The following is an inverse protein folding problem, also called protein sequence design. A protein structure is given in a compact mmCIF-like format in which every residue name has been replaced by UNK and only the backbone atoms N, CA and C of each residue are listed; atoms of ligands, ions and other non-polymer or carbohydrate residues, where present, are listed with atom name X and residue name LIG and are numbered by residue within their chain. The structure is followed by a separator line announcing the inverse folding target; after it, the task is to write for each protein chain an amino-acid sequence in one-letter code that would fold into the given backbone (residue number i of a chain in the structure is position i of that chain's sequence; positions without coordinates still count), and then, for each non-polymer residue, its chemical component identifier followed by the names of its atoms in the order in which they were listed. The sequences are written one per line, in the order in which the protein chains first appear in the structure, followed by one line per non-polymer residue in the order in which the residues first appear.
data_IF_220066036864
#
_entry.id   IF_220066036864
#
_cell.length_a   1.000
_cell.length_b   1.000
_cell.length_c   1.000
_cell.angle_alpha   90.00
_cell.angle_beta   90.00
_cell.angle_gamma   90.00
#
_symmetry.space_group_name_H-M   'P 1'
#
loop_
_entity.id
_entity.type
_entity.pdbx_description
1 polymer ?
#
# COMPACT_ATOMS: atom_id res chain seq x y z
N UNK A 1 2.24 -0.86 -9.89
CA UNK A 1 1.25 -1.52 -10.77
C UNK A 1 0.00 -0.88 -10.72
N UNK A 2 -0.69 -0.93 -11.56
CA UNK A 2 -2.05 -0.51 -11.42
C UNK A 2 -2.86 -1.44 -12.48
N UNK A 3 -3.60 -1.62 -11.27
CA UNK A 3 -3.90 -3.05 -12.06
C UNK A 3 -5.50 -2.98 -13.18
N UNK A 4 -5.97 -1.79 -13.37
CA UNK A 4 -6.82 -1.11 -13.83
C UNK A 4 -8.36 -2.30 -14.28
N UNK A 5 -9.19 -2.54 -15.12
CA UNK A 5 -9.66 -3.58 -15.20
C UNK A 5 -9.58 -5.18 -15.42
N UNK A 6 -8.29 -5.58 -15.20
CA UNK A 6 -7.24 -6.83 -14.91
C UNK A 6 -6.00 -6.43 -15.18
N UNK A 7 -4.74 -7.40 -14.68
CA UNK A 7 -3.46 -7.33 -14.42
C UNK A 7 -3.44 -8.84 -13.77
N UNK A 8 -2.14 -9.46 -14.71
CA UNK A 8 -1.53 -10.85 -14.12
C UNK A 8 -0.16 -10.30 -13.42
N UNK A 9 0.12 -11.05 -12.23
CA UNK A 9 1.87 -10.39 -12.20
C UNK A 9 2.63 -12.17 -11.84
N UNK A 10 3.46 -11.97 -11.77
CA UNK A 10 4.36 -13.09 -10.69
C UNK A 10 5.42 -12.88 -9.48
N UNK A 11 5.78 -13.30 -8.76
CA UNK A 11 6.74 -12.56 -7.65
C UNK A 11 7.65 -14.32 -7.76
N UNK A 12 8.56 -14.15 -8.28
CA UNK A 12 9.89 -14.73 -8.09
C UNK A 12 10.98 -14.78 -7.72
N UNK A 13 11.29 -15.28 -6.63
CA UNK A 13 12.90 -14.90 -5.85
C UNK A 13 13.71 -16.05 -6.80
N UNK A 14 14.59 -15.01 -7.48
CA UNK A 14 15.52 -15.06 -8.65
C UNK A 14 16.94 -15.77 -8.08
N UNK A 15 16.87 -16.68 -6.91
CA UNK A 15 18.11 -17.11 -6.49
C UNK A 15 18.95 -15.94 -5.09
N UNK A 16 18.42 -15.04 -5.10
CA UNK A 16 18.76 -14.05 -3.85
C UNK A 16 18.41 -14.83 -2.88
N UNK A 17 19.45 -14.54 -1.85
CA UNK A 17 19.74 -15.39 -0.20
C UNK A 17 20.14 -14.77 0.93
N UNK A 18 19.77 -13.36 0.30
CA UNK A 18 20.04 -12.24 1.88
C UNK A 18 18.50 -12.13 2.22
N UNK A 19 18.26 -11.50 3.29
CA UNK A 19 17.19 -10.73 3.64
C UNK A 19 16.55 -9.91 2.91
N UNK A 20 15.39 -10.29 2.54
CA UNK A 20 14.33 -9.64 2.04
C UNK A 20 13.26 -8.57 2.78
N UNK A 21 13.41 -7.23 2.86
CA UNK A 21 12.53 -6.99 3.59
C UNK A 21 12.08 -6.20 2.29
N UNK A 22 10.26 -6.21 2.69
CA UNK A 22 9.84 -5.62 0.97
C UNK A 22 8.13 -5.20 1.94
N UNK A 23 7.77 -4.39 1.49
CA UNK A 23 5.64 -4.09 1.91
C UNK A 23 5.43 -4.06 0.67
N UNK A 24 3.90 -4.50 0.39
CA UNK A 24 3.20 -4.57 -0.53
C UNK A 24 1.74 -3.31 -0.11
N UNK A 25 1.95 -2.58 -0.61
CA UNK A 25 0.15 -1.65 -0.40
C UNK A 25 -0.74 -2.07 -1.56
N UNK A 26 -2.15 -2.38 -1.15
CA UNK A 26 -2.82 -1.82 -1.68
C UNK A 26 -3.93 -0.90 -1.55
N UNK A 27 -3.83 -0.11 -2.69
CA UNK A 27 -4.57 1.22 -3.11
C UNK A 27 -6.12 0.70 -3.67
N UNK A 28 -7.36 1.16 -3.59
CA UNK A 28 -8.48 1.24 -4.43
C UNK A 28 -8.17 2.42 -5.41
N UNK A 29 -8.44 1.56 -6.52
CA UNK A 29 -8.92 2.73 -7.78
C UNK A 29 -10.11 3.18 -7.69
N UNK A 30 -10.14 4.54 -7.85
CA UNK A 30 -11.89 5.20 -7.89
C UNK A 30 -12.15 4.87 -9.23
N UNK A 31 -13.72 5.24 -9.17
CA UNK A 31 -14.63 4.72 -9.98
C UNK A 31 -13.88 5.01 -11.73
N UNK A 32 -13.39 6.52 -11.97
CA UNK A 32 -13.19 6.84 -12.99
C UNK A 32 -11.91 6.64 -13.62
N UNK A 33 -11.17 5.74 -12.72
CA UNK A 33 -9.54 4.81 -13.17
C UNK A 33 -9.99 3.46 -13.00
N UNK A 34 -10.47 3.26 -12.12
CA UNK A 34 -10.38 1.54 -11.86
C UNK A 34 -10.37 0.24 -13.10
N UNK A 35 -11.26 1.15 -14.21
CA UNK A 35 -11.27 0.13 -15.47
C UNK A 35 -10.60 0.98 -16.76
N UNK A 36 -9.47 1.86 -16.36
CA UNK A 36 -8.52 1.70 -17.64
C UNK A 36 -7.30 0.85 -17.45
N UNK A 37 -6.71 0.97 -18.73
CA UNK A 37 -5.25 -0.11 -19.28
C UNK A 37 -4.49 -0.25 -18.01
N UNK A 38 -4.09 -2.28 -17.54
CA UNK A 38 -3.27 -1.95 -16.85
C UNK A 38 -1.47 -1.43 -16.91
N UNK A 39 -1.13 -0.77 -16.05
CA UNK A 39 0.35 -0.38 -15.94
C UNK A 39 1.36 -1.05 -15.05
N UNK A 40 2.05 -0.44 -15.27
CA UNK A 40 3.86 -1.03 -14.30
C UNK A 40 4.81 -0.27 -14.62
N UNK A 41 5.38 0.45 -13.53
CA UNK A 41 5.97 1.55 -13.74
C UNK A 41 7.15 1.24 -12.28
N UNK A 42 8.18 0.96 -12.72
CA UNK A 42 9.13 0.80 -11.43
C UNK A 42 10.14 2.47 -11.27
N UNK A 43 10.27 2.75 -10.06
CA UNK A 43 11.03 3.60 -9.32
C UNK A 43 11.94 3.51 -8.38
N UNK A 44 13.35 3.26 -8.92
CA UNK A 44 14.16 2.44 -7.97
C UNK A 44 15.10 4.08 -7.07
N UNK A 45 14.85 5.55 -7.37
CA UNK A 45 15.49 6.35 -6.81
C UNK A 45 14.05 7.36 -6.58
N UNK A 46 13.72 7.11 -4.97
CA UNK A 46 12.78 8.08 -4.55
C UNK A 46 13.51 8.98 -3.57
N UNK A 47 12.67 10.45 -3.51
CA UNK A 47 13.13 11.10 -3.16
C UNK A 47 12.86 11.44 -1.26
N UNK A 48 13.63 11.84 -0.80
CA UNK A 48 13.55 11.48 0.96
C UNK A 48 13.94 13.29 1.53
N UNK A 49 13.26 13.30 3.03
CA UNK A 49 13.16 14.42 3.69
C UNK A 49 14.00 14.04 4.74
N UNK A 50 14.98 14.65 4.96
CA UNK A 50 15.27 15.19 6.16
C UNK A 50 14.86 15.64 7.24
N UNK A 51 14.71 14.46 8.48
CA UNK A 51 13.89 15.03 9.86
C UNK A 51 14.70 15.09 10.85
N UNK A 52 14.30 15.68 11.87
CA UNK A 52 15.65 15.74 13.20
C UNK A 52 16.10 14.41 13.55
N UNK A 53 15.19 13.62 13.99
CA UNK A 53 15.56 12.12 14.15
C UNK A 53 15.06 10.94 13.09
N UNK A 54 14.69 11.60 11.99
CA UNK A 54 14.31 10.38 10.95
C UNK A 54 14.22 10.33 9.47
N UNK A 55 14.69 9.74 8.41
CA UNK A 55 14.70 9.90 7.18
C UNK A 55 13.35 9.50 6.41
N UNK A 56 12.88 10.20 6.05
CA UNK A 56 11.84 9.84 5.05
C UNK A 56 12.15 9.63 3.63
N UNK A 57 11.62 8.10 3.31
CA UNK A 57 11.41 8.27 2.02
C UNK A 57 10.17 8.58 1.16
N UNK A 58 9.43 8.88 0.78
CA UNK A 58 8.98 9.89 -0.26
C UNK A 58 8.02 8.20 -1.39
N UNK A 59 7.81 7.50 -1.02
CA UNK A 59 7.64 6.22 -1.63
C UNK A 59 6.39 6.63 -2.65
N UNK A 60 5.26 7.05 -2.60
CA UNK A 60 4.16 7.32 -3.14
C UNK A 60 3.57 8.68 -2.80
N UNK A 61 2.96 9.84 -3.51
CA UNK A 61 2.46 10.75 -3.17
C UNK A 61 3.40 12.06 -2.91
N UNK A 62 2.80 12.74 -1.19
CA UNK A 62 3.78 13.93 -0.60
C UNK A 62 3.79 13.66 0.21
N UNK A 63 5.05 14.42 0.65
CA UNK A 63 5.32 14.55 1.98
C UNK A 63 6.14 15.48 2.85
N UNK A 64 5.89 16.53 3.52
CA UNK A 64 6.43 17.86 4.06
C UNK A 64 7.18 18.48 2.72
N UNK A 65 6.02 18.95 1.37
CA UNK A 65 6.28 19.03 0.02
C UNK A 65 7.18 19.04 -0.88
N UNK A 66 7.67 17.37 -0.37
CA UNK A 66 8.35 16.58 -1.48
C UNK A 66 7.88 15.44 -2.13
N UNK A 67 7.51 15.49 -3.41
CA UNK A 67 6.38 14.86 -4.18
C UNK A 67 7.25 13.30 -4.69
N UNK A 68 6.79 12.54 -4.42
CA UNK A 68 7.27 11.27 -5.06
C UNK A 68 6.95 11.29 -6.38
N UNK A 69 7.79 10.93 -7.69
CA UNK A 69 7.51 10.85 -9.08
C UNK A 69 6.69 9.39 -9.35
N UNK A 70 5.90 8.61 -8.73
CA UNK A 70 5.07 7.58 -8.61
C UNK A 70 3.67 7.82 -8.91
N UNK A 71 3.10 7.34 -10.03
CA UNK A 71 1.58 6.93 -10.72
C UNK A 71 0.81 7.36 -9.14
N UNK A 72 0.04 8.43 -9.20
CA UNK A 72 -0.99 7.52 -8.22
C UNK A 72 -2.75 8.47 -8.76
N UNK A 73 -3.31 7.55 -8.43
CA UNK A 73 -4.91 8.02 -8.83
C UNK A 73 -5.98 8.67 -7.94
N UNK A 74 -5.35 8.56 -7.01
CA UNK A 74 -6.18 8.85 -5.47
C UNK A 74 -5.03 10.25 -4.45
N UNK A 75 -5.52 11.17 -3.84
CA UNK A 75 -4.87 11.82 -3.28
C UNK A 75 -4.06 10.87 -1.43
N UNK A 76 -3.15 10.06 -2.04
CA UNK A 76 -2.51 9.53 -0.46
C UNK A 76 -1.11 9.82 -0.45
N UNK A 77 -0.74 9.47 0.53
CA UNK A 77 0.85 9.10 0.67
C UNK A 77 1.40 7.75 1.14
N UNK A 78 2.59 6.97 0.89
CA UNK A 78 3.08 5.79 1.28
C UNK A 78 4.50 6.41 1.74
N UNK A 79 4.99 6.67 3.28
CA UNK A 79 6.16 6.93 3.34
C UNK A 79 6.63 6.33 4.11
N UNK A 80 8.62 5.48 3.79
CA UNK A 80 8.88 4.85 4.83
C UNK A 80 10.19 5.64 5.60
N UNK A 81 9.79 5.16 6.82
CA UNK A 81 10.63 5.98 7.71
C UNK A 81 11.55 5.19 8.54
N UNK A 82 12.74 5.74 8.11
CA UNK A 82 13.46 5.46 9.01
C UNK A 82 14.32 6.38 10.67
N UNK A 83 14.02 5.76 11.56
CA UNK A 83 13.79 6.50 13.02
C UNK A 83 15.13 6.45 13.63
N UNK A 84 16.01 6.76 14.50
CA UNK A 84 17.03 6.91 15.04
C UNK A 84 16.46 7.19 16.56
N UNK A 85 16.75 6.68 17.49
CA UNK A 85 16.52 6.43 19.21
C UNK A 85 16.30 7.83 19.21
N UNK A 86 15.09 8.33 20.19
CA UNK A 86 15.01 10.05 20.28
C UNK A 86 13.45 10.08 20.04
N UNK A 87 12.97 11.56 20.16
CA UNK A 87 11.81 11.67 19.83
C UNK A 87 11.60 12.62 18.10
N UNK A 88 10.91 12.35 17.75
CA UNK A 88 10.74 12.88 16.17
C UNK A 88 9.73 13.06 15.94
N UNK A 89 9.00 14.43 15.31
CA UNK A 89 7.59 15.01 15.18
C UNK A 89 7.48 14.44 13.99
N UNK A 90 7.07 14.21 12.94
CA UNK A 90 6.70 13.84 12.03
C UNK A 90 5.64 14.33 11.71
N UNK A 91 5.34 15.29 10.32
CA UNK A 91 4.13 16.10 10.24
C UNK A 91 2.96 15.58 9.51
N UNK A 92 2.02 15.67 9.42
CA UNK A 92 0.86 14.64 8.65
C UNK A 92 -0.15 16.04 7.92
N UNK A 93 -0.94 15.42 7.18
CA UNK A 93 -1.99 16.68 6.54
C UNK A 93 -3.13 16.22 7.46
N UNK A 94 -3.82 17.11 7.70
CA UNK A 94 -5.09 17.10 8.30
C UNK A 94 -5.80 16.89 7.55
N UNK A 95 -6.42 16.80 6.49
CA UNK A 95 -7.63 15.77 5.83
C UNK A 95 -7.09 14.67 5.35
N UNK A 96 -6.38 13.91 6.14
CA UNK A 96 -5.73 12.21 5.56
C UNK A 96 -6.57 11.77 6.94
N UNK A 97 -6.80 10.53 6.54
CA UNK A 97 -6.98 9.44 7.85
C UNK A 97 -5.22 8.59 7.70
N UNK A 98 -4.41 8.53 8.46
CA UNK A 98 -3.13 7.86 8.59
C UNK A 98 -3.20 6.34 9.58
N UNK A 99 -2.40 5.72 8.83
CA UNK A 99 -1.92 4.46 9.35
C UNK A 99 -0.50 4.81 9.64
N UNK A 100 0.05 3.95 10.81
CA UNK A 100 1.62 3.78 11.37
C UNK A 100 2.07 2.35 11.31
N UNK A 101 2.46 1.87 10.74
CA UNK A 101 2.72 0.52 10.45
C UNK A 101 4.80 0.27 11.18
N UNK A 102 4.70 -0.36 12.39
CA UNK A 102 6.08 -0.24 12.74
C UNK A 102 6.79 -2.04 11.91
N UNK A 103 7.96 -2.10 11.27
CA UNK A 103 8.10 -2.77 11.02
C UNK A 103 9.54 -3.40 11.02
N UNK A 104 10.09 -2.57 12.10
CA UNK A 104 11.40 -3.43 12.85
C UNK A 104 11.70 -2.19 14.21
N UNK A 105 11.83 -3.07 15.02
CA UNK A 105 12.25 -1.98 16.56
C UNK A 105 11.04 -1.95 17.52
N UNK A 106 10.52 -0.56 17.26
CA UNK A 106 9.36 -0.86 18.43
C UNK A 106 9.41 0.89 18.54
N UNK A 107 7.94 1.44 18.85
CA UNK A 107 7.80 2.67 18.89
C UNK A 107 6.79 3.32 20.01
N UNK A 108 6.79 3.85 20.97
CA UNK A 108 5.35 5.04 20.86
C UNK A 108 4.79 6.22 20.09
N UNK A 109 3.64 6.09 20.02
CA UNK A 109 2.66 7.28 18.92
C UNK A 109 2.26 7.68 20.09
N UNK A 110 2.09 9.14 20.22
CA UNK A 110 1.37 9.68 21.04
C UNK A 110 1.30 9.45 22.51
N UNK A 111 2.43 8.28 22.91
CA UNK A 111 2.54 7.85 23.99
C UNK A 111 1.76 6.39 24.06
N UNK A 112 1.14 5.97 22.76
CA UNK A 112 1.01 4.51 23.01
C UNK A 112 1.87 3.74 22.27
N UNK A 113 2.61 2.44 22.52
CA UNK A 113 3.26 1.48 22.44
C UNK A 113 2.90 0.84 21.38
N UNK A 114 3.48 0.63 19.95
CA UNK A 114 3.39 -0.13 18.63
C UNK A 114 4.60 -0.64 17.91
N UNK A 115 4.06 -1.84 17.92
CA UNK A 115 5.67 -3.02 17.97
C UNK A 115 5.10 -3.70 16.68
N UNK A 116 5.74 -4.65 15.83
CA UNK A 116 5.87 -5.04 14.72
C UNK A 116 4.42 -5.76 14.58
N UNK A 117 3.49 -5.48 13.22
CA UNK A 117 2.52 -6.27 13.80
C UNK A 117 1.49 -5.64 14.25
N UNK A 118 1.54 -4.39 14.56
CA UNK A 118 0.38 -3.52 15.32
C UNK A 118 0.38 -2.48 14.34
N UNK A 119 -0.96 -1.78 13.64
CA UNK A 119 -1.06 -0.94 12.97
C UNK A 119 -1.74 0.23 14.04
N UNK A 120 -1.28 1.43 14.16
CA UNK A 120 -1.69 2.46 14.55
C UNK A 120 -2.72 3.21 13.24
N UNK A 121 -3.89 2.94 13.90
CA UNK A 121 -4.90 4.40 13.04
C UNK A 121 -5.15 5.29 13.72
N UNK A 122 -4.62 6.67 12.99
CA UNK A 122 -5.15 7.87 13.03
C UNK A 122 -5.93 8.42 12.53
N UNK A 123 -7.52 8.70 12.79
CA UNK A 123 -8.11 9.89 11.86
C UNK A 123 -7.64 10.97 11.44
N UNK A 124 -8.70 11.44 10.78
CA UNK A 124 -8.23 13.04 10.43
C UNK A 124 -8.21 13.72 11.28
N UNK A 125 -7.48 15.01 11.06
CA UNK A 125 -7.92 16.50 11.71
C UNK A 125 -6.21 16.45 12.74
N UNK A 126 -5.75 15.52 12.35
CA UNK A 126 -3.56 15.74 13.08
C UNK A 126 -2.95 16.41 11.68
N UNK A 127 -2.25 17.39 12.01
CA UNK A 127 -1.50 18.25 11.43
C UNK A 127 0.30 17.33 11.83
N UNK A 128 -0.02 16.80 13.03
CA UNK A 128 1.64 15.89 13.62
C UNK A 128 1.04 15.17 14.20
N UNK A 129 2.09 14.18 14.51
CA UNK A 129 2.46 13.26 15.27
C UNK A 129 3.44 12.89 16.05
N UNK A 130 3.61 12.51 17.30
CA UNK A 130 5.04 12.18 18.04
C UNK A 130 5.44 10.62 18.22
N UNK A 131 6.86 10.56 17.27
CA UNK A 131 7.46 9.29 17.27
C UNK A 131 8.10 8.71 18.51
N UNK A 132 8.42 8.17 19.52
CA UNK A 132 9.75 8.13 20.53
C UNK A 132 10.03 6.67 20.06
N UNK A 133 11.30 6.21 20.30
CA UNK A 133 11.91 5.12 20.21
C UNK A 133 12.98 5.26 20.90
N UNK A 134 13.64 3.93 21.28
CA UNK A 134 14.40 3.62 22.31
C UNK A 134 15.62 3.13 21.37
N UNK A 135 15.36 2.66 20.26
CA UNK A 135 16.44 1.96 19.23
C UNK A 135 16.41 1.90 17.54
N UNK A 136 16.56 1.82 16.85
CA UNK A 136 16.78 1.89 15.49
C UNK A 136 15.58 1.21 15.09
N UNK A 137 14.60 2.05 14.55
CA UNK A 137 13.06 1.95 14.34
C UNK A 137 12.49 1.90 12.89
N UNK A 138 12.32 1.14 12.02
CA UNK A 138 11.72 1.18 10.87
C UNK A 138 10.15 1.49 10.78
N UNK A 139 9.67 2.11 10.25
CA UNK A 139 8.00 2.09 10.24
C UNK A 139 7.61 3.05 9.04
N UNK A 140 6.07 2.43 8.80
CA UNK A 140 5.59 2.61 7.20
C UNK A 140 4.72 3.65 7.50
N UNK A 141 4.64 5.22 7.14
CA UNK A 141 3.52 6.35 7.74
C UNK A 141 2.64 5.93 5.91
N UNK A 142 1.77 5.51 6.46
CA UNK A 142 0.27 5.30 5.39
C UNK A 142 -0.74 6.72 5.36
N UNK A 143 -1.59 7.09 4.30
CA UNK A 143 -2.32 8.11 4.72
C UNK A 143 -3.44 8.57 3.76
N UNK A 144 -4.09 8.98 3.28
CA UNK A 144 -4.56 9.76 2.21
C UNK A 144 -6.20 10.70 2.36
N UNK A 145 -6.85 10.95 2.06
CA UNK A 145 -8.22 11.73 2.19
C UNK A 145 -9.30 10.09 1.87
N UNK A 146 -9.97 10.27 3.56
CA UNK A 146 -11.00 9.00 3.29
C UNK A 146 -11.62 8.70 2.02
N UNK A 147 -11.82 7.88 1.94
CA UNK A 147 -12.20 7.18 0.55
C UNK A 147 -13.83 6.88 0.48
N UNK A 148 -14.38 7.48 -0.20
CA UNK A 148 -15.76 7.23 -0.05
C UNK A 148 -16.81 6.57 -0.80
N UNK A 149 -15.92 5.70 -1.66
CA UNK A 149 -16.70 4.69 -2.80
C UNK A 149 -16.51 3.28 -2.23
N UNK A 150 -17.29 2.77 -1.67
CA UNK A 150 -17.51 1.45 -1.01
C UNK A 150 -16.26 0.09 -1.78
N UNK A 151 -15.63 -0.56 -1.02
CA UNK A 151 -14.77 -1.67 -1.50
C UNK A 151 -14.86 -2.81 -0.77
N UNK A 152 -15.16 -3.83 -1.80
CA UNK A 152 -15.17 -5.30 -1.65
C UNK A 152 -14.07 -5.86 -2.14
N UNK A 153 -13.23 -6.80 -0.87
CA UNK A 153 -11.94 -7.66 -1.72
C UNK A 153 -12.08 -8.63 -1.30
N UNK A 154 -11.61 -9.86 -1.98
CA UNK A 154 -12.44 -11.10 -2.11
C UNK A 154 -10.79 -11.75 -2.70
N UNK A 155 -10.15 -12.11 -1.98
CA UNK A 155 -8.95 -12.92 -2.71
C UNK A 155 -7.90 -11.69 -3.50
N UNK A 156 -7.76 -11.90 -4.60
CA UNK A 156 -6.74 -11.13 -5.27
C UNK A 156 -8.12 -9.91 -6.30
N UNK A 157 -9.19 -10.13 -6.01
CA UNK A 157 -10.43 -8.95 -6.67
C UNK A 157 -10.09 -7.52 -5.85
N UNK A 158 -10.29 -6.71 -6.02
CA UNK A 158 -11.02 -5.55 -5.56
C UNK A 158 -12.23 -4.90 -6.62
N UNK A 159 -13.47 -4.71 -6.10
CA UNK A 159 -14.38 -4.28 -6.88
C UNK A 159 -15.38 -3.59 -5.95
N UNK A 160 -16.67 -3.33 -6.32
CA UNK A 160 -17.79 -2.53 -5.56
C UNK A 160 -18.95 -3.57 -5.08
N UNK A 161 -18.64 -4.31 -6.12
CA UNK A 161 -20.03 -5.53 -5.90
C UNK A 161 -20.10 -6.88 -5.83
N UNK A 162 -20.23 -7.72 -5.25
CA UNK A 162 -20.30 -9.12 -5.38
C UNK A 162 -19.98 -9.68 -6.87
N UNK A 163 -20.76 -9.19 -7.53
CA UNK A 163 -21.06 -9.51 -9.41
C UNK A 163 -20.20 -9.09 -10.06
N UNK A 164 -19.33 -8.14 -9.65
CA UNK A 164 -18.22 -7.91 -9.79
C UNK A 164 -16.84 -8.66 -9.69
N UNK A 165 -16.67 -9.31 -8.65
CA UNK A 165 -15.92 -10.36 -8.36
C UNK A 165 -16.56 -11.64 -9.06
N UNK A 166 -17.28 -11.92 -9.01
CA UNK A 166 -17.89 -13.20 -9.26
C UNK A 166 -17.73 -13.37 -11.02
N UNK A 167 -17.76 -11.98 -11.28
CA UNK A 167 -17.19 -11.87 -12.90
C UNK A 167 -15.83 -11.82 -13.11
N UNK A 168 -14.85 -11.43 -12.25
CA UNK A 168 -13.35 -11.46 -11.99
C UNK A 168 -13.23 -12.83 -11.80
N UNK A 169 -13.83 -13.58 -10.79
CA UNK A 169 -13.52 -14.88 -10.58
C UNK A 169 -13.86 -16.13 -12.13
N UNK A 170 -14.83 -16.17 -12.40
CA UNK A 170 -15.33 -16.32 -14.09
C UNK A 170 -14.33 -15.94 -15.15
N UNK A 171 -13.52 -14.86 -15.42
CA UNK A 171 -13.22 -14.74 -16.43
C UNK A 171 -11.77 -14.93 -16.30
N UNK A 172 -10.87 -15.02 -14.72
CA UNK A 172 -9.58 -15.54 -14.61
C UNK A 172 -10.19 -17.29 -14.74
N UNK A 173 -10.93 -17.70 -14.40
CA UNK A 173 -10.93 -19.47 -14.53
C UNK A 173 -11.05 -19.99 -15.82
N UNK A 174 -11.20 -18.72 -16.75
CA UNK A 174 -11.68 -18.65 -18.53
C UNK A 174 -10.16 -18.16 -18.98
N UNK A 175 -9.58 -17.93 -18.44
CA UNK A 175 -8.51 -16.83 -18.82
C UNK A 175 -8.32 -16.12 -19.72
N UNK A 176 -9.25 -15.04 -19.77
CA UNK A 176 -10.00 -14.08 -20.25
C UNK A 176 -8.53 -13.01 -20.97
N UNK A 177 -8.74 -12.35 -21.55
CA UNK A 177 -7.37 -12.12 -21.91
C UNK A 177 -7.10 -10.49 -21.42
N UNK A 178 -8.19 -9.85 -20.50
CA UNK A 178 -7.85 -9.08 -19.76
C UNK A 178 -6.81 -8.66 -18.85
N UNK A 179 -6.84 -10.01 -18.44
CA UNK A 179 -5.13 -9.85 -17.51
C UNK A 179 -3.90 -10.10 -17.97
N UNK A 180 -3.81 -9.96 -19.47
CA UNK A 180 -2.72 -10.54 -19.72
C UNK A 180 -1.95 -11.58 -20.11
N UNK A 181 -0.49 -11.57 -20.16
CA UNK A 181 -0.16 -12.63 -19.90
C UNK A 181 1.53 -12.20 -19.40
N UNK A 182 1.81 -13.26 -18.53
CA UNK A 182 3.27 -13.13 -17.78
C UNK A 182 4.09 -14.39 -17.97
N UNK A 183 4.89 -13.66 -18.23
CA UNK A 183 6.43 -14.65 -18.52
C UNK A 183 6.84 -15.48 -17.44
N UNK A 184 5.98 -16.42 -16.68
CA UNK A 184 6.63 -17.22 -15.86
C UNK A 184 6.52 -18.69 -16.00
N UNK A 185 7.45 -19.71 -15.57
CA UNK A 185 7.04 -20.73 -15.96
C UNK A 185 6.17 -21.23 -14.50
N UNK A 186 6.19 -20.57 -13.66
CA UNK A 186 4.89 -21.25 -12.32
C UNK A 186 3.75 -21.29 -13.15
N UNK A 187 2.55 -22.45 -12.45
CA UNK A 187 1.32 -22.58 -12.95
C UNK A 187 0.30 -20.84 -12.60
N UNK A 188 -0.59 -20.91 -12.92
CA UNK A 188 -1.50 -20.04 -12.55
C UNK A 188 -2.24 -20.37 -11.39
N UNK A 189 -2.35 -19.52 -10.62
CA UNK A 189 -3.08 -19.40 -8.94
C UNK A 189 -4.52 -20.29 -9.17
N UNK A 190 -4.92 -21.28 -9.15
CA UNK A 190 -6.32 -21.56 -8.53
C UNK A 190 -6.99 -21.34 -7.94
N UNK A 191 -7.93 -20.99 -7.55
CA UNK A 191 -8.64 -20.56 -6.24
C UNK A 191 -10.46 -20.90 -6.84
N UNK A 192 -11.18 -21.29 -5.29
CA UNK A 192 -12.36 -22.00 -6.02
C UNK A 192 -13.16 -20.68 -5.93
N UNK A 193 -14.70 -20.98 -5.94
CA UNK A 193 -15.61 -19.38 -6.40
C UNK A 193 -15.83 -18.84 -4.97
N UNK A 194 -16.15 -17.93 -5.59
CA UNK A 194 -16.30 -16.59 -3.80
C UNK A 194 -18.02 -17.56 -3.46
N UNK A 195 -17.53 -17.43 -1.69
CA UNK A 195 -18.69 -18.06 -1.01
C UNK A 195 -19.79 -17.34 -0.80
N UNK A 196 -20.13 -16.78 -1.70
CA UNK A 196 -21.74 -16.38 -2.11
C UNK A 196 -22.08 -16.80 -3.25
N UNK A 197 -23.56 -16.48 -3.11
CA UNK A 197 -24.16 -17.04 -4.77
C UNK A 197 -24.28 -16.36 -5.54
N UNK A 198 -23.81 -16.13 -6.71
CA UNK A 198 -24.27 -15.00 -7.55
C UNK A 198 -26.09 -14.77 -7.54
N UNK A 199 -26.18 -13.71 -7.53
CA UNK A 199 -27.69 -13.21 -7.76
C UNK A 199 -28.11 -13.16 -9.23
#
# INVERSE_FOLDING_TARGET
MTAGHGVSHSEEGTGYRGQLHGVQLWVAQPDHTRHEAPAFEHRADLPQVELDLAVATVVIGEFAGVVSPARRDTDHAGIDLDLRPGRSTIPLRGDYEHGVVVLTGACTIDGADVTPGHLAYLGVGRDQITLTTDEPTRALLVGGVPFDEPVLMWWNYVARTRDEITTAHRDWTEEAARFGHVNSHLPRYEIGPPPWRPQ
#
